data_IF_802827758226
#
_entry.id   IF_802827758226
#
_cell.length_a   1.000
_cell.length_b   1.000
_cell.length_c   1.000
_cell.angle_alpha   90.00
_cell.angle_beta   90.00
_cell.angle_gamma   90.00
#
_symmetry.space_group_name_H-M   'P 1'
#
loop_
_entity.id
_entity.type
_entity.pdbx_description
1 polymer ?
#
# COMPACT_ATOMS: atom_id res chain seq x y z
N UNK A 1 -36.38 -44.07 -36.75
CA UNK A 1 -37.94 -43.37 -36.76
C UNK A 1 -37.14 -42.42 -35.62
N UNK A 2 -36.71 -41.41 -36.27
CA UNK A 2 -38.11 -40.29 -36.19
C UNK A 2 -38.44 -39.53 -34.34
N UNK A 3 -38.10 -38.47 -34.27
CA UNK A 3 -38.76 -37.20 -34.14
C UNK A 3 -37.50 -36.40 -33.82
N UNK A 4 -37.47 -35.51 -33.83
CA UNK A 4 -37.63 -33.78 -34.64
C UNK A 4 -37.51 -33.28 -33.19
N UNK A 5 -37.24 -32.23 -33.07
CA UNK A 5 -37.91 -30.51 -32.42
C UNK A 5 -37.05 -30.00 -32.05
N UNK A 6 -35.86 -29.09 -32.73
CA UNK A 6 -36.04 -27.28 -32.73
C UNK A 6 -35.37 -26.79 -33.58
N UNK A 7 -35.28 -26.37 -34.55
CA UNK A 7 -35.20 -25.51 -35.22
C UNK A 7 -35.48 -24.33 -35.02
N UNK A 8 -34.60 -23.16 -34.98
CA UNK A 8 -35.29 -21.80 -35.54
C UNK A 8 -35.11 -21.26 -33.87
N UNK A 9 -34.46 -19.74 -33.71
CA UNK A 9 -34.67 -18.71 -34.19
C UNK A 9 -32.97 -17.58 -34.06
N UNK A 10 -32.62 -17.75 -35.78
CA UNK A 10 -32.28 -16.92 -36.31
C UNK A 10 -32.48 -15.19 -36.39
N UNK A 11 -32.45 -14.14 -35.85
CA UNK A 11 -31.93 -12.85 -35.69
C UNK A 11 -30.69 -12.19 -35.11
N UNK A 12 -30.10 -11.66 -36.72
CA UNK A 12 -29.70 -10.17 -36.49
C UNK A 12 -29.23 -9.48 -35.62
N UNK A 13 -27.97 -8.59 -35.88
CA UNK A 13 -27.27 -7.95 -35.09
C UNK A 13 -27.72 -6.93 -34.30
N UNK A 14 -27.71 -6.13 -33.07
CA UNK A 14 -27.03 -4.75 -32.92
C UNK A 14 -25.93 -5.10 -32.44
N UNK A 15 -24.55 -3.88 -32.87
CA UNK A 15 -23.26 -3.69 -33.08
C UNK A 15 -23.21 -2.77 -32.05
N UNK A 16 -23.25 -3.12 -30.28
CA UNK A 16 -22.67 -1.96 -29.30
C UNK A 16 -21.24 -2.59 -28.91
N UNK A 17 -20.50 -2.12 -28.98
CA UNK A 17 -19.23 -1.82 -28.12
C UNK A 17 -19.39 -1.41 -26.47
N UNK A 18 -19.61 -2.41 -25.42
CA UNK A 18 -19.19 -2.34 -24.22
C UNK A 18 -19.46 -3.93 -23.52
N UNK A 19 -18.32 -4.93 -23.54
CA UNK A 19 -18.47 -5.99 -22.24
C UNK A 19 -16.96 -6.81 -22.95
N UNK A 20 -15.79 -6.55 -21.99
CA UNK A 20 -14.88 -7.23 -22.71
C UNK A 20 -14.69 -8.98 -22.20
N UNK A 21 -15.22 -9.10 -21.12
CA UNK A 21 -15.20 -10.66 -20.28
C UNK A 21 -16.05 -11.34 -20.98
N UNK A 22 -16.56 -11.65 -21.70
CA UNK A 22 -17.61 -12.61 -22.00
C UNK A 22 -17.16 -13.25 -23.82
N UNK A 23 -16.29 -13.17 -24.16
CA UNK A 23 -15.44 -13.67 -25.46
C UNK A 23 -14.33 -14.31 -24.31
N UNK A 24 -13.80 -14.39 -23.50
CA UNK A 24 -13.15 -14.81 -22.83
C UNK A 24 -13.60 -16.23 -22.45
N UNK A 25 -15.12 -16.59 -21.99
CA UNK A 25 -15.62 -17.56 -21.62
C UNK A 25 -15.73 -18.53 -22.88
N UNK A 26 -16.01 -18.16 -23.67
CA UNK A 26 -16.47 -19.08 -24.77
C UNK A 26 -15.01 -20.20 -25.92
N UNK A 27 -14.24 -19.00 -25.80
CA UNK A 27 -12.85 -19.88 -26.34
C UNK A 27 -12.39 -20.77 -25.19
N UNK A 28 -12.77 -20.71 -23.96
CA UNK A 28 -12.17 -21.40 -23.30
C UNK A 28 -13.30 -22.90 -22.68
N UNK A 29 -14.42 -23.04 -23.42
CA UNK A 29 -15.33 -23.77 -23.30
C UNK A 29 -14.99 -24.90 -24.79
N UNK A 30 -15.03 -23.96 -25.52
CA UNK A 30 -14.76 -24.94 -26.77
C UNK A 30 -13.41 -25.73 -27.12
N UNK A 31 -12.30 -25.26 -26.29
CA UNK A 31 -11.48 -25.61 -26.03
C UNK A 31 -11.50 -27.06 -25.00
N UNK A 32 -12.07 -26.75 -24.10
CA UNK A 32 -12.16 -28.21 -23.15
C UNK A 32 -13.12 -28.88 -23.87
N UNK A 33 -14.08 -28.66 -24.53
CA UNK A 33 -14.74 -30.09 -25.39
C UNK A 33 -14.06 -30.92 -26.41
N UNK A 34 -12.88 -29.79 -27.05
CA UNK A 34 -11.83 -30.46 -28.35
C UNK A 34 -11.30 -31.05 -27.83
N UNK A 35 -10.51 -31.01 -26.13
CA UNK A 35 -9.38 -32.15 -25.44
C UNK A 35 -10.12 -32.92 -25.02
N UNK A 36 -11.53 -32.90 -24.77
CA UNK A 36 -12.10 -34.34 -23.79
C UNK A 36 -12.36 -35.32 -25.20
N UNK A 37 -12.51 -34.79 -26.76
CA UNK A 37 -12.67 -35.70 -27.86
C UNK A 37 -11.46 -35.98 -28.13
N UNK A 38 -10.33 -35.71 -27.96
CA UNK A 38 -8.61 -36.13 -28.70
C UNK A 38 -8.30 -37.26 -27.78
N UNK A 39 -9.03 -36.83 -26.08
CA UNK A 39 -8.03 -38.05 -25.09
C UNK A 39 -9.16 -39.47 -25.13
N UNK A 40 -9.92 -39.18 -25.60
CA UNK A 40 -11.22 -40.68 -25.87
C UNK A 40 -11.20 -41.43 -27.12
N UNK A 41 -10.28 -41.03 -28.15
CA UNK A 41 -10.15 -41.67 -29.05
C UNK A 41 -10.97 -42.00 -30.21
N UNK A 42 -12.01 -40.92 -30.48
CA UNK A 42 -13.68 -41.16 -31.06
C UNK A 42 -13.28 -40.64 -32.72
N UNK A 43 -12.31 -40.20 -32.95
CA UNK A 43 -12.08 -39.61 -34.68
C UNK A 43 -11.81 -40.67 -35.02
N UNK A 44 -12.07 -41.57 -36.24
CA UNK A 44 -11.84 -42.23 -37.14
C UNK A 44 -11.68 -41.84 -38.30
N UNK A 45 -10.80 -40.76 -39.06
CA UNK A 45 -10.74 -40.60 -40.17
C UNK A 45 -10.48 -41.75 -41.60
N UNK A 46 -10.95 -42.14 -42.23
CA UNK A 46 -10.65 -42.51 -43.82
C UNK A 46 -9.54 -43.47 -44.45
N UNK A 47 -9.21 -44.01 -43.72
CA UNK A 47 -7.69 -45.41 -44.73
C UNK A 47 -7.82 -45.02 -45.99
N UNK A 48 -7.00 -44.49 -46.47
CA UNK A 48 -6.22 -44.80 -47.50
C UNK A 48 -4.89 -43.88 -47.90
N UNK A 49 -3.71 -44.59 -47.90
CA UNK A 49 -2.81 -44.91 -48.67
C UNK A 49 -1.80 -43.67 -48.93
N UNK A 50 -1.35 -43.56 -47.82
CA UNK A 50 0.00 -42.50 -48.01
C UNK A 50 1.26 -43.12 -46.79
N UNK A 51 1.91 -43.93 -46.94
CA UNK A 51 2.95 -44.37 -46.34
C UNK A 51 3.59 -42.95 -45.64
N UNK A 52 3.12 -42.82 -44.05
CA UNK A 52 3.64 -41.75 -43.37
C UNK A 52 5.00 -43.03 -43.15
N UNK A 53 6.19 -41.97 -43.57
CA UNK A 53 7.46 -42.98 -42.14
C UNK A 53 7.03 -42.30 -40.36
N UNK A 54 7.51 -43.87 -40.05
CA UNK A 54 7.40 -43.35 -38.68
C UNK A 54 7.11 -42.56 -37.53
N UNK A 55 8.39 -42.07 -38.26
CA UNK A 55 9.40 -40.56 -37.56
C UNK A 55 8.51 -39.51 -37.71
N UNK A 56 7.32 -39.09 -38.52
CA UNK A 56 6.58 -37.99 -39.00
C UNK A 56 6.04 -37.89 -37.94
N UNK A 57 4.99 -38.69 -37.49
CA UNK A 57 4.16 -38.60 -35.97
C UNK A 57 4.84 -38.36 -34.66
N UNK A 58 6.02 -39.04 -34.59
CA UNK A 58 6.80 -38.93 -33.74
C UNK A 58 7.09 -37.47 -33.08
N UNK A 59 7.92 -36.82 -34.20
CA UNK A 59 8.07 -35.44 -34.46
C UNK A 59 6.72 -34.36 -34.56
N UNK A 60 5.51 -34.59 -34.47
CA UNK A 60 4.76 -33.72 -35.24
C UNK A 60 4.24 -33.58 -33.43
N UNK A 61 4.27 -34.53 -32.67
CA UNK A 61 4.02 -34.94 -31.13
C UNK A 61 4.68 -34.26 -30.34
N UNK A 62 6.30 -34.23 -30.42
CA UNK A 62 7.32 -33.31 -29.90
C UNK A 62 7.02 -31.95 -30.04
N UNK A 63 7.11 -31.63 -31.31
CA UNK A 63 7.03 -30.23 -31.78
C UNK A 63 4.96 -29.57 -30.99
N UNK A 64 4.43 -30.33 -30.85
CA UNK A 64 3.11 -29.69 -30.65
C UNK A 64 3.23 -29.86 -29.02
N UNK A 65 4.08 -30.55 -28.07
CA UNK A 65 4.16 -30.60 -26.77
C UNK A 65 5.43 -29.28 -26.66
N UNK A 66 6.45 -29.28 -27.33
CA UNK A 66 6.87 -27.88 -27.11
C UNK A 66 6.51 -26.41 -27.43
N UNK A 67 5.70 -26.49 -28.45
CA UNK A 67 4.48 -25.39 -28.63
C UNK A 67 3.59 -25.29 -27.31
N UNK A 68 3.10 -26.12 -26.66
CA UNK A 68 2.62 -26.16 -25.84
C UNK A 68 2.83 -25.40 -23.96
N UNK A 69 4.36 -25.95 -24.33
CA UNK A 69 5.33 -25.52 -23.51
C UNK A 69 5.50 -24.19 -23.12
N UNK A 70 5.49 -23.66 -24.55
CA UNK A 70 6.20 -22.04 -24.87
C UNK A 70 4.97 -21.31 -24.39
N UNK A 71 3.51 -21.91 -24.61
CA UNK A 71 2.37 -21.18 -24.17
C UNK A 71 2.13 -21.02 -23.08
N UNK A 72 2.64 -21.91 -22.42
CA UNK A 72 2.34 -22.37 -20.58
C UNK A 72 3.60 -21.16 -20.25
N UNK A 73 5.21 -21.13 -20.68
CA UNK A 73 5.53 -20.41 -20.30
C UNK A 73 5.40 -19.26 -20.26
N UNK A 74 5.06 -18.44 -21.47
CA UNK A 74 4.41 -17.45 -22.15
C UNK A 74 3.20 -16.82 -20.91
N UNK A 75 1.97 -17.95 -20.98
CA UNK A 75 1.03 -17.40 -19.59
C UNK A 75 1.65 -17.17 -18.25
N UNK A 76 2.63 -17.99 -17.95
CA UNK A 76 2.82 -17.55 -16.44
C UNK A 76 4.07 -16.30 -16.61
N UNK A 77 5.01 -16.21 -17.84
CA UNK A 77 5.15 -14.86 -17.87
C UNK A 77 4.85 -13.38 -17.65
N UNK A 78 3.63 -13.32 -18.54
CA UNK A 78 2.27 -12.78 -18.43
C UNK A 78 1.91 -12.46 -17.33
N UNK A 79 1.46 -13.45 -16.32
CA UNK A 79 0.78 -13.58 -14.99
C UNK A 79 1.64 -13.51 -14.11
N UNK A 80 2.86 -13.03 -14.16
CA UNK A 80 4.16 -12.95 -13.51
C UNK A 80 4.58 -11.29 -13.64
N UNK A 81 4.07 -10.73 -14.66
CA UNK A 81 4.10 -9.14 -15.55
C UNK A 81 3.28 -8.32 -14.96
N UNK A 82 1.80 -9.21 -14.59
CA UNK A 82 0.33 -8.76 -14.28
C UNK A 82 0.17 -8.76 -12.65
N UNK A 83 0.93 -9.57 -11.99
CA UNK A 83 1.20 -9.70 -10.69
C UNK A 83 1.63 -8.93 -10.11
N UNK A 84 2.81 -8.49 -10.75
CA UNK A 84 3.66 -7.13 -10.28
C UNK A 84 2.77 -5.37 -9.92
N UNK A 85 1.82 -5.61 -10.73
CA UNK A 85 1.28 -4.59 -10.97
C UNK A 85 -0.18 -4.67 -10.67
N UNK A 86 -0.48 -4.52 -9.19
CA UNK A 86 -2.08 -4.48 -8.80
C UNK A 86 -2.18 -3.11 -9.34
N UNK A 87 -3.02 -3.38 -10.32
CA UNK A 87 -3.62 -2.47 -11.05
C UNK A 87 -4.43 -1.87 -10.20
N UNK A 88 -4.57 -0.58 -9.25
CA UNK A 88 -5.72 -0.12 -8.80
C UNK A 88 -6.54 0.60 -10.00
N UNK A 89 -7.42 1.28 -10.36
CA UNK A 89 -7.94 2.01 -11.53
C UNK A 89 -7.66 3.32 -11.54
N UNK A 90 -7.56 3.86 -10.27
CA UNK A 90 -7.30 5.06 -9.36
C UNK A 90 -5.67 5.53 -9.50
N UNK A 91 -4.85 4.55 -9.61
CA UNK A 91 -3.28 5.23 -9.53
C UNK A 91 -2.20 3.74 -9.80
N UNK A 92 -1.10 3.87 -9.55
CA UNK A 92 -0.34 2.57 -9.88
C UNK A 92 0.53 3.09 -8.46
N UNK A 93 -0.19 1.39 -7.73
CA UNK A 93 1.12 1.04 -7.00
C UNK A 93 2.79 0.00 -7.36
N UNK A 94 4.02 1.07 -6.85
CA UNK A 94 4.69 0.36 -7.13
C UNK A 94 5.37 -0.27 -5.71
N UNK A 95 5.97 -1.16 -5.55
CA UNK A 95 6.90 -2.20 -4.63
C UNK A 95 8.71 -1.59 -5.23
N UNK A 96 9.13 -0.86 -4.21
CA UNK A 96 10.95 -1.00 -4.55
C UNK A 96 11.47 -1.24 -3.27
N UNK A 97 12.65 -1.51 -3.33
CA UNK A 97 13.73 -2.01 -1.90
C UNK A 97 14.60 -0.59 -2.09
N UNK A 98 14.77 -0.78 -0.43
CA UNK A 98 15.63 0.52 -0.15
C UNK A 98 16.54 -0.04 0.68
N UNK A 99 17.49 0.44 0.80
CA UNK A 99 18.61 0.09 2.07
C UNK A 99 18.57 1.20 3.22
N UNK A 100 17.67 1.92 3.38
CA UNK A 100 17.06 2.66 4.12
C UNK A 100 15.76 3.02 5.02
N UNK A 101 15.50 1.48 4.73
CA UNK A 101 14.14 1.41 5.29
C UNK A 101 14.12 0.91 6.33
N UNK A 102 13.47 0.86 7.73
CA UNK A 102 13.46 0.58 9.11
C UNK A 102 14.53 -1.37 9.10
N UNK A 103 14.66 -2.04 8.01
CA UNK A 103 15.37 -3.55 8.64
C UNK A 103 15.43 -3.61 6.99
N UNK A 104 16.71 -4.71 6.86
CA UNK A 104 17.58 -5.40 8.02
C UNK A 104 18.15 -4.53 8.56
N UNK A 105 18.10 -4.53 10.65
CA UNK A 105 19.31 -3.97 11.10
C UNK A 105 19.88 -5.18 12.20
N UNK A 106 21.00 -4.84 12.57
CA UNK A 106 22.11 -5.44 13.33
C UNK A 106 21.24 -6.51 14.72
N UNK A 107 20.68 -5.44 15.26
CA UNK A 107 20.22 -5.05 16.66
C UNK A 107 18.76 -6.37 16.53
N UNK A 108 18.56 -6.81 15.51
CA UNK A 108 17.64 -7.85 15.02
C UNK A 108 18.45 -9.41 14.01
N UNK A 109 19.03 -9.51 13.84
CA UNK A 109 19.71 -10.46 13.24
C UNK A 109 19.72 -11.78 13.87
N UNK A 110 20.05 -11.90 15.26
CA UNK A 110 19.05 -13.00 16.05
C UNK A 110 17.69 -12.99 16.39
N UNK A 111 16.88 -11.87 15.68
CA UNK A 111 15.54 -11.82 15.92
C UNK A 111 14.97 -11.14 17.58
N UNK A 112 14.00 -11.31 18.14
CA UNK A 112 13.08 -10.76 19.29
C UNK A 112 12.52 -11.29 19.98
N UNK A 113 12.60 -11.44 20.87
CA UNK A 113 11.54 -12.23 21.99
C UNK A 113 10.78 -10.99 22.78
N UNK A 114 9.15 -11.60 22.40
CA UNK A 114 8.46 -10.87 23.53
C UNK A 114 7.51 -11.88 24.16
N UNK A 115 7.19 -12.01 25.53
CA UNK A 115 6.13 -12.77 25.52
C UNK A 115 5.47 -14.05 25.20
N UNK A 116 7.15 -14.86 25.36
CA UNK A 116 6.99 -15.99 25.20
C UNK A 116 7.14 -16.39 23.78
N UNK A 117 7.17 -15.43 22.93
CA UNK A 117 6.99 -15.41 21.37
C UNK A 117 7.93 -14.95 20.70
N UNK A 118 9.25 -15.97 19.93
CA UNK A 118 10.58 -15.69 19.22
C UNK A 118 9.78 -15.00 18.03
N UNK A 119 10.40 -13.66 17.62
CA UNK A 119 10.08 -13.10 16.14
C UNK A 119 11.79 -13.18 15.34
N UNK A 120 11.70 -14.37 14.00
CA UNK A 120 13.08 -14.99 13.38
C UNK A 120 13.39 -13.71 12.76
N UNK A 121 14.53 -13.61 12.85
CA UNK A 121 15.13 -12.16 11.40
C UNK A 121 14.54 -12.48 10.19
N UNK A 122 14.57 -13.67 9.48
CA UNK A 122 14.29 -13.78 8.37
C UNK A 122 12.62 -13.76 7.85
N UNK A 123 11.77 -13.77 8.98
CA UNK A 123 10.49 -13.48 9.07
C UNK A 123 9.84 -12.37 9.32
N UNK A 124 9.94 -11.15 10.03
CA UNK A 124 10.24 -10.15 10.66
C UNK A 124 10.86 -9.11 10.38
N UNK A 125 12.28 -9.13 10.01
CA UNK A 125 12.70 -8.44 9.79
C UNK A 125 14.65 -8.36 9.05
N UNK A 126 13.61 -8.80 8.03
CA UNK A 126 14.63 -9.20 6.41
C UNK A 126 13.72 -8.75 5.21
N UNK A 127 13.49 -7.55 5.47
CA UNK A 127 11.88 -6.73 4.40
C UNK A 127 12.34 -5.36 4.36
N UNK A 128 12.93 -4.62 3.40
CA UNK A 128 13.75 -3.78 3.26
C UNK A 128 12.52 -2.93 2.00
N UNK A 129 11.36 -3.25 1.85
CA UNK A 129 10.38 -3.13 1.03
C UNK A 129 9.93 -1.48 1.59
N UNK A 130 9.44 -0.86 0.08
CA UNK A 130 8.73 0.34 0.24
C UNK A 130 7.40 0.46 -0.92
N UNK A 131 6.28 0.11 -0.97
CA UNK A 131 5.06 0.40 -1.17
C UNK A 131 5.15 2.03 -1.68
N UNK A 132 4.64 2.40 -2.85
CA UNK A 132 5.02 3.91 -3.24
C UNK A 132 3.71 3.70 -4.40
N UNK A 133 2.68 4.34 -3.44
CA UNK A 133 0.92 4.60 -4.56
C UNK A 133 1.00 6.39 -4.94
N UNK A 134 1.14 6.23 -6.61
CA UNK A 134 1.24 7.41 -7.22
C UNK A 134 -0.21 7.35 -7.81
N UNK A 135 -1.01 8.41 -7.37
CA UNK A 135 -2.98 8.78 -8.25
C UNK A 135 -2.61 9.20 -9.57
N UNK A 136 -3.59 8.62 -10.26
CA UNK A 136 -3.05 8.99 -11.81
C UNK A 136 -3.60 10.69 -11.85
N UNK A 137 -4.26 11.06 -10.80
CA UNK A 137 -4.59 12.78 -10.71
C UNK A 137 -3.38 13.22 -10.22
N UNK A 138 -2.57 12.92 -9.65
CA UNK A 138 -1.19 13.38 -9.41
C UNK A 138 -0.63 14.24 -10.28
N UNK A 139 0.01 15.16 -10.37
CA UNK A 139 0.55 16.47 -10.92
C UNK A 139 1.54 17.24 -10.68
N UNK A 140 2.76 16.36 -11.36
CA UNK A 140 4.33 16.59 -10.94
C UNK A 140 4.29 18.18 -11.42
N UNK A 141 5.21 18.04 -9.87
CA UNK A 141 5.79 19.65 -9.99
C UNK A 141 7.55 20.00 -9.66
N UNK A 142 7.89 21.27 -9.56
CA UNK A 142 8.88 21.70 -8.99
C UNK A 142 9.75 20.94 -7.71
N UNK A 143 8.91 20.18 -6.99
CA UNK A 143 8.54 19.57 -5.58
C UNK A 143 7.79 18.34 -5.16
N UNK A 144 7.98 17.45 -4.72
CA UNK A 144 7.22 16.57 -4.39
C UNK A 144 6.72 16.37 -3.29
N UNK A 145 5.40 16.99 -2.78
CA UNK A 145 4.79 16.20 -1.94
C UNK A 145 4.43 14.74 -1.29
N UNK A 146 5.15 14.52 0.20
CA UNK A 146 5.02 12.57 0.09
C UNK A 146 4.24 12.74 1.53
N UNK A 147 3.39 11.73 1.45
CA UNK A 147 2.87 11.17 2.47
C UNK A 147 3.37 9.93 2.70
N UNK A 148 3.62 10.00 3.97
CA UNK A 148 4.27 8.58 4.73
C UNK A 148 3.47 7.88 5.66
N UNK A 149 3.18 6.90 5.72
CA UNK A 149 2.43 5.73 6.43
C UNK A 149 3.40 4.98 7.03
N UNK A 150 3.12 4.85 8.57
CA UNK A 150 3.94 3.74 9.13
C UNK A 150 2.60 3.19 10.15
N UNK A 151 3.45 1.52 9.86
CA UNK A 151 2.32 0.53 11.20
C UNK A 151 2.40 0.35 12.44
N UNK A 152 2.01 -0.16 13.04
CA UNK A 152 2.03 -0.69 14.55
C UNK A 152 2.24 -2.16 14.30
N UNK A 153 2.15 -2.89 15.31
CA UNK A 153 2.37 -4.43 15.82
C UNK A 153 1.77 -5.07 15.08
N UNK A 154 1.85 -6.52 14.69
CA UNK A 154 1.41 -7.69 14.04
C UNK A 154 0.90 -7.57 12.55
N UNK A 155 1.42 -6.31 11.68
CA UNK A 155 1.46 -5.65 10.82
C UNK A 155 2.15 -5.98 9.77
N UNK A 156 1.85 -5.42 8.46
CA UNK A 156 2.58 -5.67 7.04
C UNK A 156 1.93 -4.53 6.06
N UNK A 157 3.09 -4.28 5.25
CA UNK A 157 2.12 -3.20 4.25
C UNK A 157 1.16 -4.10 3.69
N UNK A 158 0.80 -5.18 3.46
CA UNK A 158 0.14 -5.75 2.36
C UNK A 158 -1.56 -5.86 3.17
N UNK A 159 -1.10 -6.28 4.50
CA UNK A 159 -2.43 -6.33 5.93
C UNK A 159 -2.86 -4.76 6.41
N UNK A 160 -1.98 -4.08 5.77
CA UNK A 160 -2.49 -2.51 6.47
C UNK A 160 -2.87 -1.81 5.28
N UNK A 161 -2.34 -1.80 4.35
CA UNK A 161 -3.48 -1.35 2.35
C UNK A 161 -4.57 -2.05 3.01
N UNK A 162 -4.68 -3.10 2.69
CA UNK A 162 -5.60 -4.01 2.97
C UNK A 162 -6.84 -3.67 4.14
N UNK A 163 -6.41 -3.82 5.17
CA UNK A 163 -7.36 -3.59 6.36
C UNK A 163 -8.07 -2.05 6.80
N UNK A 164 -6.82 -1.30 6.48
CA UNK A 164 -7.33 -0.01 6.72
C UNK A 164 -8.09 0.67 5.53
N UNK A 165 -8.37 0.23 4.51
CA UNK A 165 -8.01 0.60 3.12
C UNK A 165 -7.32 1.52 2.77
N UNK A 166 -6.19 1.65 2.90
CA UNK A 166 -5.22 3.24 3.25
C UNK A 166 -5.31 3.63 2.00
N UNK A 167 -5.24 3.59 0.73
CA UNK A 167 -5.23 3.48 -0.47
C UNK A 167 -6.30 4.15 -0.86
N UNK A 168 -7.58 3.80 -0.62
CA UNK A 168 -9.09 4.39 -0.65
C UNK A 168 -9.12 5.69 0.38
N UNK A 169 -8.76 5.66 1.26
CA UNK A 169 -8.88 7.19 2.64
C UNK A 169 -7.57 8.07 2.06
N UNK A 170 -6.33 7.50 1.18
CA UNK A 170 -5.04 8.54 0.72
C UNK A 170 -6.36 9.66 -0.91
N UNK A 171 -6.66 8.68 -1.49
CA UNK A 171 -7.20 8.85 -2.77
C UNK A 171 -8.40 9.86 -2.23
N UNK A 172 -9.61 9.59 -1.35
CA UNK A 172 -10.63 10.49 -0.80
C UNK A 172 -9.66 11.92 -0.28
N UNK A 173 -8.75 11.98 0.30
CA UNK A 173 -8.20 13.36 0.77
C UNK A 173 -7.93 14.34 -0.58
N UNK A 174 -7.78 13.99 -1.67
CA UNK A 174 -7.71 14.58 -2.97
C UNK A 174 -6.46 15.56 -3.40
N UNK A 175 -5.23 14.76 -2.59
CA UNK A 175 -4.25 15.93 -1.93
C UNK A 175 -3.42 15.25 -3.31
N UNK A 176 -2.35 16.44 -4.00
CA UNK A 176 -1.20 16.24 -4.90
C UNK A 176 -0.18 16.01 -4.25
N UNK A 177 -0.07 14.65 -3.60
CA UNK A 177 1.11 13.96 -2.90
C UNK A 177 1.05 12.29 -3.71
N UNK A 178 2.50 11.90 -3.56
CA UNK A 178 2.18 10.32 -3.24
C UNK A 178 2.79 9.88 -1.99
N UNK A 179 1.80 8.70 -1.87
CA UNK A 179 1.94 8.16 -0.97
C UNK A 179 3.15 7.16 -1.04
N UNK A 180 3.66 7.03 0.22
CA UNK A 180 4.81 6.06 0.57
C UNK A 180 4.80 5.26 2.08
N UNK A 181 4.95 3.50 1.26
CA UNK A 181 4.82 3.06 3.11
C UNK A 181 6.13 2.64 3.12
N UNK A 182 7.06 2.73 4.01
CA UNK A 182 8.43 1.65 4.15
C UNK A 182 7.76 0.02 5.40
N UNK A 183 7.96 -0.92 4.83
CA UNK A 183 8.21 -2.07 5.68
C UNK A 183 8.60 -1.35 7.35
N UNK A 184 8.06 -1.87 8.16
CA UNK A 184 8.78 -1.65 9.83
C UNK A 184 8.77 -3.55 10.17
N UNK A 185 8.50 -3.50 11.75
CA UNK A 185 9.02 -5.03 12.08
C UNK A 185 7.86 -5.91 11.28
N UNK A 186 7.91 -6.37 10.09
CA UNK A 186 6.83 -7.50 9.60
C UNK A 186 6.10 -8.12 10.41
N UNK A 187 4.71 -8.06 11.09
CA UNK A 187 3.86 -9.21 11.64
C UNK A 187 4.65 -9.71 13.11
N UNK A 188 5.24 -8.66 13.64
CA UNK A 188 6.17 -8.56 14.61
C UNK A 188 5.32 -7.75 15.91
N UNK A 189 5.31 -8.56 17.34
CA UNK A 189 5.52 -7.30 18.45
C UNK A 189 6.76 -5.94 18.97
N UNK A 190 6.75 -5.51 17.74
CA UNK A 190 7.86 -4.64 18.44
C UNK A 190 7.84 -3.21 17.64
N UNK A 191 7.95 -2.60 18.09
CA UNK A 191 8.58 -0.66 17.70
C UNK A 191 9.58 -0.48 17.56
N UNK A 192 10.53 -1.22 17.36
CA UNK A 192 11.94 -0.70 17.11
C UNK A 192 12.00 -0.43 15.66
N UNK A 193 11.92 1.10 15.23
CA UNK A 193 12.12 1.58 14.09
C UNK A 193 13.52 1.41 13.34
N UNK A 194 14.14 0.65 13.74
CA UNK A 194 15.98 0.15 12.83
C UNK A 194 16.69 1.13 12.52
N UNK A 195 16.85 1.28 11.16
CA UNK A 195 17.82 1.81 10.76
C UNK A 195 17.36 3.54 10.56
N UNK A 196 15.91 3.69 10.69
CA UNK A 196 15.22 4.95 10.48
C UNK A 196 14.85 5.67 12.09
N UNK A 197 15.98 4.95 12.97
CA UNK A 197 15.57 5.82 14.35
C UNK A 197 17.02 6.42 14.27
N UNK A 198 18.41 6.20 13.19
CA UNK A 198 19.55 6.60 13.07
C UNK A 198 19.50 8.30 12.49
N UNK A 199 20.30 8.98 12.42
CA UNK A 199 20.56 10.00 12.14
C UNK A 199 20.64 10.25 10.70
N UNK A 200 19.43 10.69 9.80
CA UNK A 200 19.57 11.19 8.44
C UNK A 200 18.80 9.93 7.51
N UNK A 201 18.68 8.81 8.38
CA UNK A 201 18.62 7.84 7.56
C UNK A 201 16.99 8.12 6.67
N UNK A 202 16.00 8.35 7.45
CA UNK A 202 14.85 8.78 6.65
C UNK A 202 15.41 9.99 5.44
N UNK A 203 15.74 10.99 5.68
CA UNK A 203 16.08 11.72 4.27
C UNK A 203 16.74 10.56 3.29
N UNK A 204 17.68 9.73 3.41
CA UNK A 204 18.28 8.80 2.38
C UNK A 204 16.59 7.71 1.94
N UNK A 205 16.17 7.91 2.88
CA UNK A 205 14.94 6.92 2.59
C UNK A 205 14.09 7.56 1.53
N UNK A 206 13.83 8.88 1.57
CA UNK A 206 13.14 9.77 0.63
C UNK A 206 14.19 10.16 -0.35
N UNK A 207 15.05 10.13 -0.40
CA UNK A 207 16.06 10.15 -1.48
C UNK A 207 15.68 9.29 -2.60
N UNK A 208 15.65 7.97 -1.85
CA UNK A 208 15.38 6.81 -2.75
C UNK A 208 14.06 6.87 -4.10
N UNK A 209 13.17 6.84 -2.68
CA UNK A 209 12.14 7.32 -3.01
C UNK A 209 11.99 8.28 -4.68
N UNK A 210 12.23 9.58 -4.34
CA UNK A 210 12.38 10.45 -5.27
C UNK A 210 13.02 9.99 -6.58
N UNK A 211 14.50 9.66 -6.37
CA UNK A 211 14.98 9.20 -7.47
C UNK A 211 14.36 8.22 -8.14
N UNK A 212 13.73 7.16 -7.75
CA UNK A 212 13.37 6.04 -8.42
C UNK A 212 11.56 6.36 -8.92
N UNK A 213 11.38 7.50 -7.96
CA UNK A 213 10.17 8.12 -9.14
C UNK A 213 10.47 8.71 -10.55
N UNK A 214 11.74 9.41 -10.54
CA UNK A 214 12.36 10.20 -11.40
C UNK A 214 13.00 9.35 -12.54
N UNK A 215 13.36 7.97 -12.25
CA UNK A 215 13.97 6.95 -13.47
C UNK A 215 12.65 6.37 -13.98
N UNK A 216 11.63 6.55 -13.66
CA UNK A 216 10.39 5.96 -13.99
C UNK A 216 9.82 7.14 -14.79
N UNK A 217 10.04 8.29 -14.92
CA UNK A 217 9.73 9.15 -15.48
C UNK A 217 8.14 9.64 -14.77
N UNK A 218 7.73 9.64 -13.36
CA UNK A 218 6.65 10.53 -12.87
C UNK A 218 6.87 11.26 -12.24
N UNK A 219 8.25 12.08 -12.11
CA UNK A 219 8.69 13.11 -11.74
C UNK A 219 9.46 13.52 -12.59
N UNK A 220 9.66 15.26 -12.64
CA UNK A 220 11.20 15.51 -13.06
C UNK A 220 12.13 15.59 -12.40
N UNK A 221 12.24 16.35 -11.21
CA UNK A 221 12.91 16.66 -10.32
C UNK A 221 13.05 15.96 -9.13
N UNK A 222 14.11 15.10 -8.42
CA UNK A 222 14.20 14.58 -7.44
C UNK A 222 14.23 15.62 -5.68
N UNK A 223 13.24 16.85 -6.27
CA UNK A 223 13.41 17.46 -4.78
C UNK A 223 12.26 17.42 -4.30
N UNK A 224 12.69 17.69 -2.74
CA UNK A 224 11.29 16.97 -1.63
C UNK A 224 10.69 18.64 -1.43
N UNK A 225 9.16 18.24 -1.61
CA UNK A 225 8.17 19.27 -1.27
C UNK A 225 7.46 19.29 0.46
N UNK A 226 6.27 19.08 0.47
CA UNK A 226 6.17 19.10 1.89
C UNK A 226 5.82 17.62 2.27
N UNK A 227 6.56 17.25 3.39
CA UNK A 227 5.90 15.92 3.89
C UNK A 227 5.10 15.79 5.36
N UNK A 228 4.19 14.29 5.01
CA UNK A 228 3.29 14.53 6.16
C UNK A 228 3.83 12.77 6.78
N UNK A 229 3.50 12.90 7.83
CA UNK A 229 3.84 11.29 8.89
C UNK A 229 2.54 10.91 9.62
N UNK A 230 2.04 10.10 9.00
CA UNK A 230 1.19 9.05 9.67
C UNK A 230 1.31 7.66 10.20
N UNK A 231 0.73 7.52 11.23
CA UNK A 231 1.22 6.10 11.80
C UNK A 231 0.22 5.73 13.17
N UNK A 232 -0.19 3.81 13.27
CA UNK A 232 -0.90 3.75 13.83
C UNK A 232 -0.34 3.02 14.83
N UNK A 233 -0.55 2.94 16.56
CA UNK A 233 -0.13 2.54 17.16
C UNK A 233 1.28 2.59 17.33
N UNK A 234 2.49 1.28 17.44
CA UNK A 234 3.94 1.03 17.08
C UNK A 234 4.13 2.02 16.80
N UNK A 235 3.55 2.44 15.55
CA UNK A 235 4.69 3.60 14.46
C UNK A 235 4.78 4.93 14.87
N UNK A 236 4.20 5.29 16.88
CA UNK A 236 4.82 6.24 17.02
C UNK A 236 6.33 6.38 17.41
N UNK A 237 7.11 5.19 17.68
CA UNK A 237 8.57 5.65 17.90
C UNK A 237 9.50 5.57 16.58
N UNK A 238 9.14 5.12 15.92
CA UNK A 238 9.88 5.43 14.47
C UNK A 238 9.41 6.68 13.97
N UNK A 239 8.33 7.21 13.94
CA UNK A 239 8.18 8.97 14.08
C UNK A 239 8.64 9.68 14.48
N UNK A 240 8.77 9.44 15.86
CA UNK A 240 9.26 10.16 16.93
C UNK A 240 11.05 10.54 16.85
N UNK A 241 11.65 9.34 16.01
CA UNK A 241 13.11 9.60 15.77
C UNK A 241 13.14 10.19 14.18
N UNK A 242 12.34 10.41 13.55
CA UNK A 242 11.91 10.88 12.10
C UNK A 242 12.18 12.51 12.16
N UNK A 243 11.60 13.11 13.41
CA UNK A 243 11.01 14.43 14.03
C UNK A 243 12.42 14.88 14.50
N UNK A 244 12.64 14.22 15.43
CA UNK A 244 14.06 14.63 15.97
C UNK A 244 14.84 14.72 15.09
N UNK A 245 15.61 13.62 14.25
CA UNK A 245 16.91 13.57 13.76
C UNK A 245 16.83 12.98 12.25
N UNK A 246 15.61 12.56 11.33
CA UNK A 246 15.37 12.02 10.26
C UNK A 246 16.33 12.97 9.46
N UNK A 247 16.61 13.87 9.36
CA UNK A 247 17.29 14.92 8.34
C UNK A 247 16.36 15.75 7.48
N UNK A 248 15.05 15.93 7.47
CA UNK A 248 14.17 16.31 6.80
C UNK A 248 13.03 17.19 7.74
N UNK A 249 13.30 17.62 9.11
CA UNK A 249 12.40 17.99 10.03
C UNK A 249 11.31 19.09 9.48
N UNK A 250 12.46 20.15 8.72
CA UNK A 250 11.68 21.19 8.18
C UNK A 250 10.72 21.14 7.25
N UNK A 251 10.76 19.90 6.32
CA UNK A 251 9.86 19.58 5.55
C UNK A 251 8.49 18.99 5.97
N UNK A 252 8.98 18.34 7.51
CA UNK A 252 7.80 17.60 7.92
C UNK A 252 6.64 18.70 8.19
N UNK A 253 5.49 19.24 7.43
CA UNK A 253 4.45 20.00 8.26
C UNK A 253 3.22 19.42 9.04
N UNK A 254 2.53 18.03 9.11
CA UNK A 254 1.87 17.05 8.95
C UNK A 254 2.31 16.69 10.49
N UNK A 255 1.48 15.58 11.21
CA UNK A 255 1.79 14.40 11.97
C UNK A 255 0.53 14.26 12.37
N UNK A 256 0.22 12.85 11.90
CA UNK A 256 -0.67 11.73 12.49
C UNK A 256 -0.65 10.57 13.35
N UNK A 257 -1.43 11.14 14.81
CA UNK A 257 -1.09 9.74 15.76
C UNK A 257 -2.60 9.00 15.54
N UNK A 258 -2.49 7.82 14.98
CA UNK A 258 -3.66 6.82 15.33
C UNK A 258 -3.71 6.08 16.07
N UNK A 259 -4.21 6.57 17.85
CA UNK A 259 -3.95 5.69 19.28
C UNK A 259 -2.05 5.43 18.93
N UNK A 260 -1.36 6.33 19.64
CA UNK A 260 -0.40 5.95 18.89
C UNK A 260 0.67 6.50 19.77
N UNK A 261 0.42 7.39 20.44
CA UNK A 261 1.58 8.29 21.82
C UNK A 261 1.79 7.35 22.96
N UNK A 262 2.48 6.25 22.65
CA UNK A 262 3.09 5.18 24.03
C UNK A 262 3.98 5.98 24.83
N UNK A 263 5.01 6.87 24.38
CA UNK A 263 6.01 7.72 24.57
C UNK A 263 7.02 8.20 23.98
N UNK A 264 7.93 8.34 23.56
CA UNK A 264 9.04 9.62 23.12
C UNK A 264 7.75 11.40 23.18
N UNK A 265 7.60 11.54 24.05
CA UNK A 265 6.54 12.40 24.42
C UNK A 265 7.52 13.88 23.87
N UNK A 266 8.66 13.78 24.53
CA UNK A 266 9.63 15.21 24.06
C UNK A 266 10.06 15.20 22.87
N UNK A 267 10.02 14.13 22.02
CA UNK A 267 10.41 14.20 20.39
C UNK A 267 9.37 14.61 19.86
N UNK A 268 7.81 14.80 19.96
CA UNK A 268 6.29 15.00 19.33
C UNK A 268 6.54 16.51 19.95
N UNK A 269 6.68 16.63 21.38
CA UNK A 269 6.55 18.21 21.87
C UNK A 269 7.71 18.93 21.48
N UNK A 270 8.68 18.66 21.28
CA UNK A 270 10.08 19.49 20.51
C UNK A 270 9.88 19.81 19.27
N UNK A 271 8.80 19.37 18.30
CA UNK A 271 8.48 19.32 17.10
C UNK A 271 7.42 20.01 16.83
N UNK A 272 6.43 19.94 17.57
CA UNK A 272 5.33 21.03 17.83
C UNK A 272 5.62 22.51 18.50
N UNK A 273 6.93 22.59 19.37
CA UNK A 273 6.98 23.86 19.74
C UNK A 273 7.92 24.61 18.77
N UNK A 274 9.13 24.11 18.08
CA UNK A 274 9.62 24.59 17.30
C UNK A 274 9.99 24.42 15.81
N UNK A 275 9.04 23.85 15.49
CA UNK A 275 8.80 24.23 13.34
C UNK A 275 7.01 24.30 13.57
N UNK A 276 6.95 24.91 12.25
CA UNK A 276 5.48 25.62 11.97
C UNK A 276 4.66 24.80 11.47
N UNK A 277 4.78 23.55 11.90
CA UNK A 277 3.30 21.57 12.05
C UNK A 277 2.06 22.10 12.16
N UNK A 278 1.22 21.30 12.11
CA UNK A 278 0.25 20.47 12.16
C UNK A 278 0.05 19.20 13.01
N UNK A 279 -0.19 19.23 14.08
CA UNK A 279 -0.26 17.93 14.93
C UNK A 279 -1.78 17.50 15.23
N UNK A 280 -2.28 16.30 14.77
CA UNK A 280 -3.50 15.37 14.96
C UNK A 280 -3.08 14.20 16.05
N UNK A 281 -4.27 14.11 17.24
CA UNK A 281 -3.73 12.88 17.68
C UNK A 281 -5.05 12.45 18.03
N UNK A 282 -5.69 10.98 17.80
CA UNK A 282 -6.91 10.36 17.89
C UNK A 282 -6.90 9.19 18.79
N UNK A 283 -7.56 9.41 19.83
CA UNK A 283 -7.00 8.67 20.85
C UNK A 283 -8.09 7.86 21.74
N UNK A 284 -7.77 6.40 21.98
CA UNK A 284 -9.20 5.72 22.43
C UNK A 284 -8.32 5.29 24.05
N UNK A 285 -9.94 4.64 25.07
CA UNK A 285 -9.73 5.00 26.18
C UNK A 285 -9.15 4.16 26.80
N UNK A 286 -8.89 2.69 25.88
CA UNK A 286 -7.96 1.91 26.31
C UNK A 286 -6.49 1.27 25.59
N UNK A 287 -6.58 2.23 24.42
CA UNK A 287 -5.42 2.46 23.80
C UNK A 287 -4.23 2.05 24.28
N UNK A 288 -4.00 2.87 25.70
CA UNK A 288 -2.37 2.95 26.70
C UNK A 288 -2.08 4.27 26.70
N UNK A 289 -2.36 4.82 25.46
CA UNK A 289 -2.09 6.21 24.88
C UNK A 289 -2.36 7.62 25.99
N UNK A 290 -3.58 7.42 26.48
CA UNK A 290 -4.46 8.80 26.59
C UNK A 290 -4.17 9.59 27.61
N UNK A 291 -3.22 8.67 28.77
CA UNK A 291 -2.39 9.60 29.79
C UNK A 291 -1.18 10.51 29.11
N UNK A 292 -0.30 9.79 28.22
CA UNK A 292 0.54 10.84 27.60
C UNK A 292 -0.37 11.81 26.62
N UNK A 293 -0.91 11.69 25.90
CA UNK A 293 -1.94 12.36 25.01
C UNK A 293 -2.61 13.78 26.59
N UNK A 294 -3.10 13.36 26.91
CA UNK A 294 -3.87 14.06 28.01
C UNK A 294 -2.51 15.11 28.66
N UNK A 295 -1.26 14.36 28.73
CA UNK A 295 0.32 15.09 29.66
C UNK A 295 0.51 15.92 29.00
N UNK A 296 0.87 15.73 27.51
CA UNK A 296 1.16 16.60 26.05
C UNK A 296 0.15 17.88 26.07
N UNK A 297 -0.93 17.76 25.89
CA UNK A 297 -2.01 18.36 26.02
C UNK A 297 -1.85 19.70 27.16
N UNK A 298 -2.20 18.95 28.04
CA UNK A 298 -1.46 20.16 29.15
C UNK A 298 -0.24 20.99 29.38
N UNK A 299 0.83 20.23 28.64
CA UNK A 299 2.18 20.85 28.86
C UNK A 299 2.22 22.05 27.41
N UNK A 300 1.60 21.60 26.44
CA UNK A 300 0.91 22.45 25.04
C UNK A 300 0.25 23.75 25.66
N UNK A 301 -0.77 23.58 27.24
CA UNK A 301 -0.93 25.04 27.50
C UNK A 301 -0.33 25.76 28.20
N UNK A 302 0.21 25.03 29.26
CA UNK A 302 1.28 25.75 29.78
C UNK A 302 2.63 26.15 29.37
N UNK A 303 2.94 25.80 28.26
CA UNK A 303 3.61 26.77 27.61
C UNK A 303 2.94 27.63 26.47
N UNK A 304 2.03 27.74 26.98
CA UNK A 304 1.09 28.91 26.14
C UNK A 304 0.28 28.58 24.47
N UNK A 305 0.65 27.35 24.04
CA UNK A 305 0.03 27.16 22.85
C UNK A 305 -1.62 27.23 23.26
N UNK A 306 -2.31 26.90 22.35
CA UNK A 306 -3.60 26.72 22.20
C UNK A 306 -4.12 25.27 21.78
N UNK A 307 -4.12 24.57 22.39
CA UNK A 307 -4.34 23.51 21.46
C UNK A 307 -5.96 22.77 21.22
N UNK A 308 -6.55 22.34 20.62
CA UNK A 308 -7.79 22.07 20.48
C UNK A 308 -7.95 20.79 21.12
N UNK A 309 -9.03 20.67 21.63
CA UNK A 309 -9.35 19.39 22.24
C UNK A 309 -11.00 19.01 21.58
N UNK A 310 -11.09 18.06 21.30
CA UNK A 310 -12.42 17.30 21.01
C UNK A 310 -12.82 16.06 21.58
N UNK A 311 -14.20 16.31 22.04
CA UNK A 311 -14.80 14.80 22.67
C UNK A 311 -15.64 14.08 21.55
N UNK A 312 -15.41 13.17 21.63
CA UNK A 312 -16.91 12.51 20.23
C UNK A 312 -16.21 11.58 19.27
N UNK A 313 -16.74 10.88 18.64
CA UNK A 313 -16.56 10.52 17.12
C UNK A 313 -16.81 10.93 16.11
N UNK A 314 -17.72 11.83 15.64
CA UNK A 314 -18.41 12.92 14.80
C UNK A 314 -17.05 13.59 14.63
N UNK A 315 -16.03 13.06 13.79
CA UNK A 315 -15.18 14.10 13.59
C UNK A 315 -15.51 14.57 11.97
N UNK A 316 -15.24 16.03 11.25
CA UNK A 316 -15.39 16.05 10.42
C UNK A 316 -14.29 16.84 9.68
N UNK A 317 -14.07 17.38 8.48
CA UNK A 317 -12.33 17.78 8.34
C UNK A 317 -12.88 19.16 8.22
N UNK A 318 -13.83 19.64 8.24
CA UNK A 318 -14.49 21.33 8.61
C UNK A 318 -13.95 21.48 10.39
N UNK A 319 -14.47 20.47 11.13
CA UNK A 319 -13.68 20.46 12.39
C UNK A 319 -12.47 20.86 12.57
N UNK A 320 -11.50 19.97 11.83
CA UNK A 320 -10.15 19.91 12.37
C UNK A 320 -9.55 21.52 11.39
N UNK A 321 -10.35 22.03 10.52
CA UNK A 321 -9.48 23.53 9.85
C UNK A 321 -8.92 24.51 10.91
N UNK A 322 -8.13 24.92 10.71
CA UNK A 322 -7.82 26.51 11.49
C UNK A 322 -7.16 26.24 12.74
N UNK A 323 -6.72 24.99 13.41
CA UNK A 323 -6.31 23.77 14.55
C UNK A 323 -5.18 23.22 14.14
N UNK A 324 -3.77 23.70 14.70
CA UNK A 324 -2.74 23.27 14.44
C UNK A 324 -2.08 22.25 15.37
N UNK A 325 -2.44 22.44 17.01
CA UNK A 325 -2.68 20.84 17.54
C UNK A 325 -3.72 20.62 17.88
N UNK A 326 -4.21 19.31 17.96
CA UNK A 326 -5.24 18.82 17.46
C UNK A 326 -5.36 16.95 18.42
N UNK A 327 -6.15 17.04 19.50
CA UNK A 327 -6.38 16.47 20.80
C UNK A 327 -8.02 15.66 20.40
N UNK A 328 -7.94 14.53 19.76
CA UNK A 328 -9.58 13.88 19.62
C UNK A 328 -9.72 12.68 20.58
N UNK A 329 -10.41 12.95 21.56
CA UNK A 329 -10.72 11.84 22.29
C UNK A 329 -12.10 10.97 22.02
N UNK A 330 -11.86 9.88 21.80
CA UNK A 330 -13.37 9.02 21.04
C UNK A 330 -13.54 7.76 22.27
N UNK A 331 -14.56 7.21 22.07
CA UNK A 331 -14.76 6.30 22.63
C UNK A 331 -14.47 4.36 21.91
N UNK A 332 -14.05 4.75 20.31
CA UNK A 332 -13.47 3.76 19.34
C UNK A 332 -13.03 2.88 20.14
N UNK A 333 -12.41 1.73 19.28
CA UNK A 333 -11.90 0.51 19.46
C UNK A 333 -9.75 0.64 19.13
N UNK A 334 -8.62 0.14 19.59
CA UNK A 334 -7.90 0.43 18.77
C UNK A 334 -7.23 0.87 17.23
N UNK A 335 -8.13 -0.04 16.69
CA UNK A 335 -8.26 -0.03 15.47
C UNK A 335 -8.95 0.95 14.65
N UNK A 336 -9.90 1.13 15.25
CA UNK A 336 -11.54 2.04 14.63
C UNK A 336 -10.84 3.26 14.23
N UNK A 337 -9.90 3.95 15.19
CA UNK A 337 -9.35 4.73 14.38
C UNK A 337 -8.60 5.11 12.95
N UNK A 338 -8.19 4.00 12.49
CA UNK A 338 -7.55 4.11 11.54
C UNK A 338 -8.77 4.78 9.85
N UNK A 339 -10.21 4.10 10.03
CA UNK A 339 -10.90 4.36 8.80
C UNK A 339 -12.36 4.52 9.83
N UNK A 340 -12.82 5.84 9.56
CA UNK A 340 -12.50 7.12 8.43
C UNK A 340 -11.41 7.45 8.13
N UNK A 341 -10.92 7.59 9.73
CA UNK A 341 -10.33 8.80 9.82
C UNK A 341 -8.86 9.36 9.34
N UNK A 342 -8.39 8.24 8.64
CA UNK A 342 -6.93 9.25 7.85
C UNK A 342 -7.53 9.83 6.91
N UNK A 343 -8.73 9.68 6.16
CA UNK A 343 -9.00 10.54 5.14
C UNK A 343 -9.77 11.48 5.17
N UNK A 344 -10.65 11.52 6.23
CA UNK A 344 -11.14 12.96 7.00
C UNK A 344 -9.80 13.67 7.65
N UNK A 345 -8.59 13.49 7.79
CA UNK A 345 -7.69 14.19 8.26
C UNK A 345 -6.80 14.62 7.54
N UNK A 346 -6.79 13.50 6.22
CA UNK A 346 -6.21 14.54 4.71
C UNK A 346 -6.97 15.11 4.13
N UNK A 347 -8.39 15.14 4.14
CA UNK A 347 -9.37 16.37 3.66
C UNK A 347 -9.03 17.17 4.13
N UNK A 348 -9.12 17.52 5.68
CA UNK A 348 -8.68 19.13 6.00
C UNK A 348 -7.05 18.74 6.29
N UNK A 349 -6.13 18.17 5.43
CA UNK A 349 -4.77 18.68 5.37
C UNK A 349 -4.00 20.19 4.82
N UNK A 350 -3.29 20.46 4.99
CA UNK A 350 -2.93 22.01 4.46
C UNK A 350 -1.99 21.66 2.78
N UNK A 351 -1.82 20.25 2.38
CA UNK A 351 -1.51 19.82 1.26
C UNK A 351 -2.16 20.23 0.38
N UNK A 352 -1.66 20.74 -1.14
CA UNK A 352 -2.33 21.15 -2.39
C UNK A 352 -3.64 20.32 -2.60
N UNK A 353 -4.34 20.82 -3.36
CA UNK A 353 -5.33 19.83 -3.93
C UNK A 353 -4.90 19.55 -5.25
N UNK A 354 -5.52 18.17 -5.78
CA UNK A 354 -5.35 17.98 -7.27
C UNK A 354 -6.29 19.05 -8.09
N UNK A 355 -5.62 19.71 -8.98
CA UNK A 355 -6.49 20.26 -9.86
C UNK A 355 -6.91 21.96 -9.64
N UNK A 356 -6.23 22.26 -8.33
CA UNK A 356 -5.71 23.58 -7.72
C UNK A 356 -4.67 23.93 -7.72
#
# INVERSE_FOLDING_TARGET
MIIEELDGFCFQMRNDSRSFPFRYFYFAFQTSVCYSYLIKGKIQFPRDSFYQPANSLQIQGVVMRLFLILLLALHLLCANVLAQHSIDPRGKLLRITSAHTAFPHPDRYHGYDYRNKHFTFKNHYDDSTVAIFVPHAFKAQSAVNLFFYFHGWWNSIDKSLKDFKLIDQFISGNKNAIFVFPEGARNAADSFGGKLEQKGTFKKLVSDVLHTLQERHIIQTPEVGTIVLAGHSGAYRVMAFILNRGGLTDHIKEVYLFDALYDQIEKYAHWITHYNGRFLDIVTPNGGTKANSEQLFEDLQDWGFKPFKYQGNAITATLLNGHRQIFIFTDLKHSEVMNPYLGIFLQSSTLPQIGK
#
